data_IF_761867213551
#
_entry.id   IF_761867213551
#
_cell.length_a   1.000
_cell.length_b   1.000
_cell.length_c   1.000
_cell.angle_alpha   90.00
_cell.angle_beta   90.00
_cell.angle_gamma   90.00
#
_symmetry.space_group_name_H-M   'P 1'
#
loop_
_entity.id
_entity.type
_entity.pdbx_description
1 polymer ?
#
# COMPACT_ATOMS: atom_id res chain seq x y z
N UNK A 1 23.49 28.97 -76.48
CA UNK A 1 24.33 28.10 -75.57
C UNK A 1 23.82 27.86 -74.40
N UNK A 2 22.91 26.44 -73.79
CA UNK A 2 22.14 26.28 -72.92
C UNK A 2 22.53 25.57 -71.89
N UNK A 3 22.46 26.18 -70.45
CA UNK A 3 22.42 25.73 -69.36
C UNK A 3 21.53 24.90 -68.89
N UNK A 4 21.06 24.03 -69.01
CA UNK A 4 20.36 22.65 -69.17
C UNK A 4 20.42 22.45 -67.27
N UNK A 5 19.44 23.66 -66.34
CA UNK A 5 19.34 22.96 -65.44
C UNK A 5 18.71 21.72 -64.65
N UNK A 6 19.46 20.73 -64.13
CA UNK A 6 19.46 19.32 -63.09
C UNK A 6 18.10 19.55 -62.09
N UNK A 7 16.71 19.57 -62.61
CA UNK A 7 15.78 19.36 -61.81
C UNK A 7 15.98 17.81 -61.41
N UNK A 8 16.52 17.62 -60.23
CA UNK A 8 16.02 16.28 -59.47
C UNK A 8 14.71 15.96 -59.41
N UNK A 9 14.77 14.35 -59.52
CA UNK A 9 13.33 14.15 -59.52
C UNK A 9 12.72 14.07 -58.55
N UNK A 10 11.31 14.46 -58.63
CA UNK A 10 10.50 14.84 -57.36
C UNK A 10 10.79 13.44 -56.64
N UNK A 11 10.68 12.08 -56.46
CA UNK A 11 10.78 10.80 -56.51
C UNK A 11 11.63 10.26 -55.71
N UNK A 12 13.01 10.89 -55.96
CA UNK A 12 14.24 11.20 -55.19
C UNK A 12 13.68 11.95 -53.55
N UNK A 13 13.70 13.07 -53.41
CA UNK A 13 12.88 13.76 -52.49
C UNK A 13 12.32 12.36 -51.66
N UNK A 14 11.33 12.32 -52.22
CA UNK A 14 9.76 11.76 -51.51
C UNK A 14 10.38 10.54 -51.22
N UNK A 15 11.05 9.74 -51.63
CA UNK A 15 11.90 8.48 -50.94
C UNK A 15 12.88 8.84 -49.99
N UNK A 16 13.85 9.83 -50.01
CA UNK A 16 14.66 9.82 -49.35
C UNK A 16 13.82 10.71 -47.55
N UNK A 17 12.92 11.27 -47.89
CA UNK A 17 11.99 11.57 -46.75
C UNK A 17 11.69 10.31 -45.86
N UNK A 18 10.92 9.59 -46.55
CA UNK A 18 10.26 8.64 -45.98
C UNK A 18 11.17 7.18 -45.34
N UNK A 19 12.69 7.43 -46.19
CA UNK A 19 13.75 6.92 -45.83
C UNK A 19 13.91 6.58 -44.04
N UNK A 20 14.13 8.63 -44.12
CA UNK A 20 14.26 9.09 -42.68
C UNK A 20 13.45 9.11 -42.02
N UNK A 21 11.69 9.28 -41.91
CA UNK A 21 10.92 8.69 -41.09
C UNK A 21 10.70 7.29 -40.69
N UNK A 22 11.16 6.18 -41.67
CA UNK A 22 11.15 4.84 -41.22
C UNK A 22 12.12 4.77 -40.16
N UNK A 23 13.60 5.33 -40.07
CA UNK A 23 14.91 5.24 -39.77
C UNK A 23 14.49 5.79 -38.15
N UNK A 24 13.88 6.61 -37.89
CA UNK A 24 13.52 7.74 -36.82
C UNK A 24 12.74 6.83 -36.07
N UNK A 25 11.29 6.15 -36.61
CA UNK A 25 10.84 5.12 -36.12
C UNK A 25 11.33 4.38 -35.67
N UNK A 26 12.07 3.39 -36.20
CA UNK A 26 13.24 2.62 -36.07
C UNK A 26 13.98 2.98 -34.78
N UNK A 27 14.59 3.56 -34.84
CA UNK A 27 15.15 4.71 -33.96
C UNK A 27 14.18 4.83 -32.39
N UNK A 28 13.04 5.57 -32.46
CA UNK A 28 12.27 5.84 -31.10
C UNK A 28 11.86 4.13 -31.08
N UNK A 29 11.31 3.27 -31.57
CA UNK A 29 11.37 2.22 -31.08
C UNK A 29 12.17 1.60 -30.78
N UNK A 30 13.60 1.17 -30.92
CA UNK A 30 14.57 1.00 -30.35
C UNK A 30 15.22 1.54 -28.84
N UNK A 31 14.65 2.85 -29.11
CA UNK A 31 14.93 3.83 -27.54
C UNK A 31 13.82 3.82 -26.63
N UNK A 32 12.37 3.10 -27.27
CA UNK A 32 11.26 2.27 -26.61
C UNK A 32 11.53 1.29 -25.82
N UNK A 33 12.12 0.25 -26.80
CA UNK A 33 12.75 -0.91 -26.29
C UNK A 33 13.64 -1.31 -25.64
N UNK A 34 15.01 -0.36 -25.31
CA UNK A 34 15.59 0.08 -24.13
C UNK A 34 15.23 0.75 -23.10
N UNK A 35 13.66 0.36 -22.72
CA UNK A 35 13.58 0.68 -21.28
C UNK A 35 14.25 0.01 -20.82
N UNK A 36 14.90 1.59 -19.56
CA UNK A 36 15.92 0.66 -18.53
C UNK A 36 15.63 -0.18 -17.52
N UNK A 37 16.16 -1.76 -17.62
CA UNK A 37 15.38 -2.59 -16.75
C UNK A 37 16.65 -2.15 -15.52
N UNK A 38 15.51 -1.74 -14.40
CA UNK A 38 16.14 -1.72 -13.30
C UNK A 38 16.69 -3.17 -12.59
N UNK A 39 17.91 -3.02 -11.70
CA UNK A 39 17.42 -4.13 -11.05
C UNK A 39 17.32 -3.46 -9.52
N UNK A 40 17.04 -5.15 -8.30
CA UNK A 40 16.85 -5.06 -7.13
C UNK A 40 17.57 -4.11 -6.11
N UNK A 41 18.96 -4.11 -6.57
CA UNK A 41 20.49 -3.40 -5.67
C UNK A 41 19.70 -2.02 -5.83
N UNK A 42 20.10 -1.23 -7.52
CA UNK A 42 19.10 0.15 -7.28
C UNK A 42 18.19 0.31 -6.72
N UNK A 43 16.93 -0.41 -6.82
CA UNK A 43 15.75 0.03 -6.33
C UNK A 43 15.92 0.00 -4.77
N UNK A 44 16.64 -1.12 -4.29
CA UNK A 44 16.77 -0.44 -2.78
C UNK A 44 17.89 0.32 -2.33
N UNK A 45 18.89 1.05 -3.22
CA UNK A 45 19.41 2.15 -3.19
C UNK A 45 18.77 3.41 -2.75
N UNK A 46 17.48 3.13 -3.83
CA UNK A 46 16.14 4.64 -3.51
C UNK A 46 15.58 4.64 -2.55
N UNK A 47 15.39 3.04 -1.90
CA UNK A 47 14.65 3.27 -0.79
C UNK A 47 15.48 3.58 0.61
N UNK A 48 16.22 3.06 0.77
CA UNK A 48 17.66 3.40 1.68
C UNK A 48 17.36 4.67 1.80
N UNK A 49 17.70 5.87 0.45
CA UNK A 49 17.39 7.61 0.44
C UNK A 49 16.31 7.93 1.19
N UNK A 50 15.21 7.34 0.95
CA UNK A 50 13.75 7.23 1.41
C UNK A 50 13.18 6.75 2.46
N UNK A 51 12.95 7.56 3.05
CA UNK A 51 12.32 7.41 4.80
C UNK A 51 11.19 7.35 4.68
N UNK A 52 10.01 7.24 4.05
CA UNK A 52 8.78 6.96 4.28
C UNK A 52 8.20 7.00 2.62
N UNK A 53 8.48 7.81 2.04
CA UNK A 53 7.34 7.74 0.37
C UNK A 53 8.78 8.79 -0.02
N UNK A 54 8.80 8.60 -1.38
CA UNK A 54 7.75 7.43 -2.17
C UNK A 54 8.05 6.56 -1.87
N UNK A 55 7.15 5.14 -2.30
CA UNK A 55 7.43 3.49 -2.37
C UNK A 55 8.17 3.83 -3.36
N UNK A 56 8.87 2.53 -3.55
CA UNK A 56 9.20 2.09 -4.77
C UNK A 56 9.05 0.35 -4.97
N UNK A 57 8.60 -0.28 -5.98
CA UNK A 57 8.68 -1.25 -6.09
C UNK A 57 9.49 -1.78 -7.57
N UNK A 58 9.49 -2.96 -7.83
CA UNK A 58 10.36 -3.64 -9.05
C UNK A 58 9.67 -4.89 -9.56
N UNK A 59 8.65 -4.57 -10.71
CA UNK A 59 8.00 -5.75 -11.55
C UNK A 59 8.65 -5.76 -13.09
N UNK A 60 8.72 -7.05 -13.01
CA UNK A 60 9.52 -7.49 -14.45
C UNK A 60 10.67 -6.65 -14.74
N UNK A 61 11.25 -5.72 -13.78
CA UNK A 61 12.60 -4.99 -13.94
C UNK A 61 12.01 -3.73 -14.38
N UNK A 62 10.34 -3.27 -14.10
CA UNK A 62 10.46 -1.70 -14.52
C UNK A 62 10.02 -1.47 -12.56
N UNK A 63 10.67 -0.11 -12.71
CA UNK A 63 10.66 0.21 -11.45
C UNK A 63 9.02 1.38 -11.32
N UNK A 64 8.22 0.85 -9.95
CA UNK A 64 7.07 1.34 -9.94
C UNK A 64 7.20 2.26 -8.89
N UNK A 65 6.72 3.70 -9.27
CA UNK A 65 6.66 4.66 -8.30
C UNK A 65 5.61 4.84 -7.55
N UNK A 66 5.39 4.67 -6.35
CA UNK A 66 3.77 5.24 -5.64
C UNK A 66 4.09 6.19 -4.98
N UNK A 67 3.41 7.31 -4.76
CA UNK A 67 3.19 8.50 -3.81
C UNK A 67 2.81 8.61 -2.51
N UNK A 68 2.90 8.74 -2.07
CA UNK A 68 1.37 8.82 -0.10
C UNK A 68 0.17 8.57 -0.36
N UNK A 69 -0.50 7.53 -0.13
CA UNK A 69 -1.74 7.26 -0.21
C UNK A 69 -2.66 8.59 0.10
N UNK A 70 -3.80 8.97 -0.03
CA UNK A 70 -4.84 9.62 0.41
C UNK A 70 -5.38 8.94 1.12
N UNK A 71 -5.92 9.81 1.81
CA UNK A 71 -6.62 9.60 3.60
C UNK A 71 -7.72 8.59 3.17
N UNK A 72 -8.84 8.81 2.12
CA UNK A 72 -9.86 8.30 1.57
C UNK A 72 -9.31 6.36 1.13
N UNK A 73 -7.91 6.16 0.13
CA UNK A 73 -6.81 4.91 0.24
C UNK A 73 -6.78 4.37 1.57
N UNK A 74 -6.11 5.30 2.13
CA UNK A 74 -5.84 4.67 3.51
C UNK A 74 -6.98 3.78 4.41
N UNK A 75 -8.14 4.73 4.64
CA UNK A 75 -9.41 4.56 5.12
C UNK A 75 -9.93 2.91 4.73
N UNK A 76 -10.05 3.35 3.52
CA UNK A 76 -10.07 1.74 2.60
C UNK A 76 -9.17 0.51 2.91
N UNK A 77 -8.26 0.34 3.25
CA UNK A 77 -7.39 -0.39 3.63
C UNK A 77 -7.24 -0.81 5.02
N UNK A 78 -7.13 0.28 5.63
CA UNK A 78 -7.68 0.08 7.08
C UNK A 78 -9.21 -0.79 7.54
N UNK A 79 -10.24 -0.47 7.19
CA UNK A 79 -11.32 -1.05 6.99
C UNK A 79 -11.56 -2.23 7.04
N UNK A 80 -10.70 -2.43 5.72
CA UNK A 80 -10.35 -3.91 5.03
C UNK A 80 -9.12 -4.80 5.36
N UNK A 81 -8.45 -4.51 6.15
CA UNK A 81 -7.46 -4.72 6.85
C UNK A 81 -8.36 -5.43 8.32
N UNK A 82 -8.64 -4.43 9.32
CA UNK A 82 -9.17 -4.77 10.52
C UNK A 82 -10.39 -6.30 10.40
N UNK A 83 -10.77 -6.44 9.09
CA UNK A 83 -12.14 -7.66 8.71
C UNK A 83 -11.55 -8.41 8.70
N UNK A 84 -10.19 -8.72 7.85
CA UNK A 84 -9.43 -9.46 7.57
C UNK A 84 -8.62 -9.79 8.67
N UNK A 85 -8.04 -9.48 9.27
CA UNK A 85 -7.60 -9.34 10.76
C UNK A 85 -8.23 -9.64 11.84
N UNK A 86 -9.46 -9.67 12.03
CA UNK A 86 -10.52 -10.45 12.62
C UNK A 86 -11.32 -11.95 12.38
N UNK A 87 -11.35 -12.10 10.95
CA UNK A 87 -11.46 -12.86 10.53
C UNK A 87 -10.22 -13.92 10.99
N UNK A 88 -9.06 -13.64 10.19
CA UNK A 88 -8.14 -14.77 10.34
C UNK A 88 -7.33 -14.77 11.82
N UNK A 89 -7.90 -14.19 12.70
CA UNK A 89 -8.03 -14.43 14.47
C UNK A 89 -8.58 -16.15 15.07
N UNK A 90 -9.93 -15.99 14.14
CA UNK A 90 -10.57 -16.95 14.15
C UNK A 90 -10.40 -18.45 13.58
N UNK A 91 -9.77 -17.91 12.52
CA UNK A 91 -9.68 -19.61 11.32
C UNK A 91 -8.38 -19.79 11.55
N UNK A 92 -7.64 -18.88 11.96
CA UNK A 92 -5.58 -19.30 12.33
C UNK A 92 -5.29 -19.60 11.03
N UNK A 93 -5.61 -19.75 9.53
CA UNK A 93 -4.98 -19.90 8.37
C UNK A 93 -4.12 -19.03 7.81
N UNK A 94 -4.00 -17.73 8.39
CA UNK A 94 -2.45 -16.67 7.78
C UNK A 94 -3.11 -15.61 8.50
N UNK A 95 -1.98 -14.65 8.40
CA UNK A 95 -1.95 -13.10 9.22
C UNK A 95 -1.94 -11.80 7.98
N UNK A 96 -2.93 -11.09 8.77
CA UNK A 96 -3.06 -10.03 7.95
C UNK A 96 -1.98 -9.07 8.07
N UNK A 97 -1.29 -8.67 7.02
CA UNK A 97 -0.03 -7.57 7.25
C UNK A 97 -0.45 -6.49 6.08
N UNK A 98 0.27 -5.49 6.58
CA UNK A 98 0.35 -4.19 6.09
C UNK A 98 1.40 -3.63 4.75
N UNK A 99 1.44 -3.00 3.96
CA UNK A 99 3.02 -2.37 3.93
C UNK A 99 2.87 -1.04 4.38
N UNK A 100 4.03 -0.40 4.48
CA UNK A 100 5.62 -1.29 3.66
C UNK A 100 5.97 -2.51 4.43
N UNK A 101 5.89 -3.30 3.36
CA UNK A 101 6.95 -4.67 3.26
C UNK A 101 7.10 -4.95 2.24
N UNK A 102 8.92 -5.17 1.89
CA UNK A 102 9.49 -5.49 0.62
C UNK A 102 9.14 -7.20 0.75
N UNK A 103 7.89 -7.59 -0.22
CA UNK A 103 7.90 -9.13 -0.54
C UNK A 103 8.92 -9.15 -1.75
N UNK A 104 9.55 -10.40 -2.02
CA UNK A 104 10.45 -10.91 -2.94
C UNK A 104 9.71 -12.27 -3.37
N UNK A 105 8.14 -12.33 -4.45
CA UNK A 105 7.96 -13.87 -4.62
C UNK A 105 8.55 -13.76 -5.86
N UNK A 106 8.95 -13.01 -6.58
CA UNK A 106 10.01 -13.92 -7.70
C UNK A 106 11.28 -13.35 -7.68
N UNK A 107 11.90 -13.91 -8.15
CA UNK A 107 13.50 -13.70 -8.21
C UNK A 107 13.21 -12.30 -8.81
N UNK A 108 13.88 -11.07 -8.70
CA UNK A 108 14.21 -10.03 -9.29
C UNK A 108 13.19 -9.23 -9.23
N UNK A 109 12.15 -9.55 -8.23
CA UNK A 109 10.86 -8.54 -7.85
C UNK A 109 11.29 -7.81 -6.59
N UNK A 110 10.38 -6.17 -6.31
CA UNK A 110 9.94 -6.22 -5.20
C UNK A 110 8.69 -6.00 -5.20
N UNK A 111 7.96 -6.02 -4.64
CA UNK A 111 6.45 -6.19 -4.96
C UNK A 111 5.89 -5.57 -3.29
N UNK A 112 4.93 -4.41 -2.88
CA UNK A 112 4.52 -3.89 -1.73
C UNK A 112 3.03 -3.72 -1.87
N UNK A 113 2.44 -4.75 -1.77
CA UNK A 113 0.82 -4.85 -2.04
C UNK A 113 -0.12 -4.30 -0.84
N UNK A 114 -0.44 -3.56 -1.31
CA UNK A 114 -1.47 -2.54 0.55
C UNK A 114 -1.56 -3.36 1.57
N UNK A 115 -2.49 -4.02 1.09
CA UNK A 115 -2.44 -5.49 2.41
C UNK A 115 -2.18 -7.05 1.50
N UNK A 116 -1.47 -8.05 2.78
CA UNK A 116 -1.23 -9.16 2.22
C UNK A 116 -1.56 -10.34 3.12
N UNK A 117 -2.11 -11.44 2.58
CA UNK A 117 -2.25 -12.41 3.89
C UNK A 117 -1.15 -13.81 3.38
N UNK A 118 -0.08 -13.76 3.93
CA UNK A 118 0.67 -14.98 3.95
C UNK A 118 0.05 -16.45 4.45
N UNK A 119 0.56 -18.10 4.46
CA UNK A 119 0.15 -18.65 4.86
C UNK A 119 0.51 -18.69 6.83
N UNK A 120 -0.28 -18.58 7.58
CA UNK A 120 -0.05 -18.93 9.06
C UNK A 120 1.22 -19.48 9.41
N UNK A 121 1.85 -20.54 8.68
CA UNK A 121 3.21 -21.42 9.17
C UNK A 121 4.48 -20.45 8.42
N UNK A 122 3.75 -19.70 7.31
CA UNK A 122 4.79 -19.03 6.80
C UNK A 122 5.19 -17.51 7.57
N UNK A 123 4.32 -17.44 8.19
CA UNK A 123 4.41 -15.64 8.82
C UNK A 123 4.61 -16.24 10.33
N UNK A 124 4.71 -16.89 11.16
CA UNK A 124 5.26 -17.61 12.34
C UNK A 124 6.53 -17.82 12.02
N UNK A 125 6.91 -18.22 11.06
CA UNK A 125 8.96 -18.42 10.58
C UNK A 125 9.18 -17.41 10.11
N UNK A 126 8.81 -16.48 9.46
CA UNK A 126 9.14 -15.38 9.02
C UNK A 126 10.07 -14.25 9.57
N UNK A 127 11.30 -13.88 9.43
CA UNK A 127 12.29 -12.84 10.33
C UNK A 127 12.05 -11.77 9.45
N UNK A 128 12.03 -11.72 7.90
CA UNK A 128 12.36 -10.75 7.32
C UNK A 128 11.30 -10.68 6.23
N UNK A 129 11.21 -10.04 5.75
CA UNK A 129 9.70 -9.73 4.34
C UNK A 129 10.03 -10.64 3.10
N UNK A 130 11.28 -10.66 3.00
CA UNK A 130 11.84 -11.50 2.02
C UNK A 130 11.76 -13.33 2.02
N UNK A 131 11.42 -13.58 3.17
CA UNK A 131 11.26 -14.54 2.97
C UNK A 131 9.86 -15.30 3.46
N UNK A 132 9.16 -14.14 3.35
CA UNK A 132 7.63 -14.64 2.66
C UNK A 132 7.48 -15.06 1.09
N UNK A 133 7.04 -16.34 0.60
CA UNK A 133 6.91 -16.94 -0.55
C UNK A 133 5.15 -16.93 -1.29
N UNK A 134 4.60 -17.37 -0.32
CA UNK A 134 3.55 -17.74 -0.66
C UNK A 134 2.41 -16.58 -0.28
N UNK A 135 1.31 -16.61 -0.87
CA UNK A 135 0.08 -15.22 -0.10
C UNK A 135 -1.73 -16.19 -0.30
N UNK A 136 -1.82 -16.42 0.61
CA UNK A 136 -3.39 -16.19 0.49
C UNK A 136 -4.13 -15.37 -0.38
N UNK A 137 -3.86 -13.95 -0.21
CA UNK A 137 -4.18 -12.71 -0.16
C UNK A 137 -3.12 -11.86 -0.76
N UNK A 138 -3.32 -10.86 -2.18
CA UNK A 138 -2.99 -9.89 -1.88
C UNK A 138 -3.87 -8.70 -2.29
N UNK A 139 -4.00 -7.57 -2.10
CA UNK A 139 -4.89 -6.83 -2.33
C UNK A 139 -4.65 -5.38 -2.47
N UNK A 140 -4.78 -4.50 -3.47
CA UNK A 140 -4.19 -3.21 -3.87
C UNK A 140 -5.77 -2.58 -3.77
N UNK A 141 -5.36 -1.35 -3.27
CA UNK A 141 -6.62 0.00 -3.36
C UNK A 141 -6.34 0.58 -4.37
N UNK A 142 -7.11 0.94 -4.98
CA UNK A 142 -6.62 1.97 -6.22
C UNK A 142 -6.76 3.63 -5.98
N UNK A 143 -5.30 4.05 -6.53
CA UNK A 143 -5.46 5.09 -6.92
C UNK A 143 -5.16 5.60 -8.79
N UNK A 144 -5.45 6.73 -8.73
CA UNK A 144 -5.52 7.28 -10.35
C UNK A 144 -3.86 7.27 -10.62
N UNK A 145 -3.22 7.14 -9.70
CA UNK A 145 -1.58 7.08 -10.22
C UNK A 145 -1.13 6.01 -10.06
N UNK A 146 -1.99 4.50 -9.52
CA UNK A 146 -0.85 2.95 -9.81
C UNK A 146 -2.44 2.44 -10.55
N UNK A 147 -3.41 3.08 -10.39
CA UNK A 147 -4.27 1.77 -11.45
C UNK A 147 -4.26 1.07 -12.62
N UNK A 148 -3.28 1.73 -13.38
CA UNK A 148 -2.53 1.42 -14.81
C UNK A 148 -1.45 -0.08 -14.20
N UNK A 149 -0.92 0.25 -13.15
CA UNK A 149 -0.03 -0.64 -12.47
C UNK A 149 -0.53 -1.98 -12.27
N UNK A 150 -1.66 -1.62 -11.41
CA UNK A 150 -2.39 -2.82 -10.55
C UNK A 150 -3.03 -3.33 -11.53
N UNK A 151 -3.99 -3.29 -12.01
CA UNK A 151 -3.70 -3.72 -13.34
C UNK A 151 -3.58 -4.58 -14.51
N UNK A 152 -2.27 -4.17 -14.35
CA UNK A 152 -1.08 -4.32 -15.63
C UNK A 152 -0.40 -5.28 -15.10
N UNK A 153 0.82 -4.78 -14.59
CA UNK A 153 2.21 -5.06 -14.13
C UNK A 153 2.10 -5.94 -13.27
N UNK A 154 1.65 -5.90 -12.38
CA UNK A 154 1.02 -6.29 -10.25
C UNK A 154 0.25 -7.71 -10.53
N UNK A 155 -0.96 -7.44 -11.45
CA UNK A 155 -1.48 -8.32 -11.64
C UNK A 155 -0.96 -9.33 -12.57
N UNK A 156 -0.42 -9.34 -13.16
CA UNK A 156 0.54 -10.58 -13.97
C UNK A 156 1.64 -10.84 -13.15
N UNK A 157 2.08 -10.66 -12.27
CA UNK A 157 3.10 -10.50 -11.68
C UNK A 157 2.70 -11.56 -10.04
N UNK A 158 1.61 -11.15 -9.93
CA UNK A 158 0.76 -12.25 -8.51
C UNK A 158 0.61 -13.30 -8.92
N UNK A 159 -0.38 -13.13 -10.43
CA UNK A 159 -0.50 -14.48 -10.85
C UNK A 159 0.63 -15.31 -11.40
N UNK A 160 1.74 -14.96 -12.06
CA UNK A 160 2.56 -15.59 -11.82
C UNK A 160 3.75 -15.81 -10.25
N UNK A 161 3.15 -15.39 -9.48
CA UNK A 161 4.06 -16.03 -8.10
C UNK A 161 3.35 -16.67 -7.42
N UNK A 162 1.76 -17.08 -8.36
CA UNK A 162 0.98 -18.18 -7.54
C UNK A 162 0.21 -17.76 -6.18
N UNK A 163 0.03 -16.32 -6.02
CA UNK A 163 -0.82 -15.94 -5.25
C UNK A 163 -2.15 -16.26 -5.79
N UNK A 164 -2.96 -17.05 -4.28
CA UNK A 164 -4.25 -18.00 -4.09
C UNK A 164 -5.60 -17.15 -4.80
N UNK A 165 -5.45 -15.66 -4.76
CA UNK A 165 -6.48 -14.47 -4.63
C UNK A 165 -5.44 -13.51 -4.47
N UNK A 166 -6.02 -12.43 -5.72
CA UNK A 166 -5.40 -10.70 -6.15
C UNK A 166 -6.50 -10.15 -6.19
N UNK A 167 -6.69 -9.19 -5.45
CA UNK A 167 -7.99 -8.42 -5.12
C UNK A 167 -7.69 -6.69 -5.96
N UNK A 168 -8.35 -6.23 -6.36
CA UNK A 168 -8.35 -4.63 -6.63
C UNK A 168 -9.69 -4.10 -6.32
N UNK A 169 -9.51 -3.57 -5.08
CA UNK A 169 -10.23 -3.12 -5.07
C UNK A 169 -10.60 -1.07 -4.88
N UNK A 170 -11.76 -0.89 -6.40
CA UNK A 170 -11.91 0.54 -6.66
C UNK A 170 -12.79 1.36 -6.25
N UNK A 171 -12.45 2.14 -5.16
CA UNK A 171 -13.37 2.95 -4.68
C UNK A 171 -13.81 3.84 -5.06
N UNK A 172 -13.71 4.59 -6.32
CA UNK A 172 -13.64 5.32 -7.17
C UNK A 172 -15.40 5.27 -8.17
N UNK A 173 -14.83 3.44 -8.82
CA UNK A 173 -15.72 2.40 -9.33
C UNK A 173 -16.51 2.08 -8.95
N UNK A 174 -16.17 2.05 -7.12
CA UNK A 174 -17.54 1.46 -6.02
C UNK A 174 -17.65 -0.36 -6.94
N UNK A 175 -16.29 -0.70 -6.75
CA UNK A 175 -16.56 -2.34 -7.50
C UNK A 175 -15.32 -3.11 -6.80
N UNK A 176 -14.91 -4.69 -6.83
CA UNK A 176 -13.64 -5.16 -6.53
C UNK A 176 -13.47 -6.09 -7.76
N UNK A 177 -11.97 -6.26 -8.46
CA UNK A 177 -11.66 -6.79 -9.41
C UNK A 177 -11.11 -8.07 -8.87
N UNK A 178 -11.25 -9.39 -8.75
CA UNK A 178 -10.70 -10.83 -8.00
C UNK A 178 -10.16 -11.37 -9.07
N UNK A 179 -8.88 -11.80 -9.07
CA UNK A 179 -8.05 -12.37 -9.77
C UNK A 179 -7.56 -13.94 -9.15
N UNK A 180 -7.73 -14.70 -9.52
CA UNK A 180 -6.78 -16.23 -9.13
C UNK A 180 -5.70 -16.76 -10.68
N UNK A 181 -5.18 -17.61 -10.07
CA UNK A 181 -3.97 -18.47 -11.04
C UNK A 181 -4.51 -18.44 -12.04
N UNK A 182 -4.11 -18.48 -13.23
CA UNK A 182 -4.98 -18.70 -14.79
C UNK A 182 -6.06 -17.71 -15.32
N UNK A 183 -6.79 -16.67 -14.27
CA UNK A 183 -8.14 -15.99 -14.80
C UNK A 183 -7.30 -15.05 -15.90
N UNK A 184 -7.98 -14.97 -16.82
CA UNK A 184 -7.76 -14.09 -18.25
C UNK A 184 -8.43 -12.93 -18.14
N UNK A 185 -9.63 -12.81 -17.12
CA UNK A 185 -10.34 -11.84 -17.13
C UNK A 185 -10.77 -11.88 -15.14
N UNK A 186 -10.95 -10.67 -14.88
CA UNK A 186 -11.55 -10.56 -13.53
C UNK A 186 -12.71 -10.91 -13.32
N UNK A 187 -13.12 -11.76 -11.96
CA UNK A 187 -14.48 -11.33 -11.50
C UNK A 187 -14.47 -10.10 -11.21
N UNK A 188 -15.58 -9.25 -11.87
CA UNK A 188 -15.63 -7.59 -11.15
C UNK A 188 -17.15 -8.32 -10.33
N UNK A 189 -17.21 -7.64 -8.83
CA UNK A 189 -18.33 -7.63 -8.15
C UNK A 189 -18.37 -6.44 -7.00
N UNK A 190 -19.52 -6.02 -7.22
CA UNK A 190 -20.27 -5.04 -6.85
C UNK A 190 -21.09 -4.62 -5.36
N UNK A 191 -21.18 -5.90 -5.08
CA UNK A 191 -21.64 -6.81 -3.62
C UNK A 191 -21.49 -6.70 -2.50
N UNK A 192 -21.33 -8.35 -2.60
CA UNK A 192 -20.52 -8.58 -1.73
C UNK A 192 -19.21 -9.96 -1.73
N UNK A 193 -18.25 -9.60 -1.73
CA UNK A 193 -17.51 -10.92 -1.85
C UNK A 193 -17.21 -11.75 -0.94
N UNK A 194 -16.97 -13.05 -1.23
CA UNK A 194 -17.36 -14.23 -0.23
C UNK A 194 -14.98 -14.64 -0.57
N UNK A 195 -14.54 -14.84 0.47
CA UNK A 195 -12.76 -15.35 0.18
C UNK A 195 -13.30 -16.34 1.51
N UNK A 196 -12.58 -17.65 0.89
CA UNK A 196 -12.41 -18.83 1.68
C UNK A 196 -10.96 -19.42 1.08
N UNK A 197 -10.18 -18.78 2.10
CA UNK A 197 -8.55 -19.77 2.03
C UNK A 197 -8.93 -21.12 2.31
N UNK A 198 -7.59 -21.77 1.66
CA UNK A 198 -7.60 -22.97 2.12
C UNK A 198 -7.35 -23.51 3.68
N UNK A 199 -7.92 -23.87 4.16
CA UNK A 199 -8.05 -24.63 5.74
C UNK A 199 -8.61 -23.72 6.53
N UNK A 200 -9.72 -22.55 6.09
CA UNK A 200 -10.65 -22.00 6.95
C UNK A 200 -12.02 -23.03 6.94
N UNK A 201 -12.68 -22.35 8.30
CA UNK A 201 -13.92 -23.40 8.69
C UNK A 201 -14.89 -23.04 7.92
N UNK A 202 -14.99 -21.90 7.68
CA UNK A 202 -15.82 -20.66 7.21
C UNK A 202 -15.51 -19.37 6.04
N UNK A 203 -15.95 -18.92 5.63
CA UNK A 203 -15.51 -18.03 4.40
C UNK A 203 -15.34 -16.84 5.32
N UNK A 204 -15.34 -16.08 4.76
CA UNK A 204 -15.29 -14.26 5.06
C UNK A 204 -15.86 -13.92 3.80
N UNK A 205 -17.22 -13.11 4.55
CA UNK A 205 -18.57 -12.07 3.67
C UNK A 205 -17.72 -10.79 3.84
N UNK A 206 -17.24 -10.11 2.49
CA UNK A 206 -17.29 -8.58 2.69
C UNK A 206 -18.46 -7.74 1.98
N UNK A 207 -19.07 -7.16 2.70
CA UNK A 207 -20.05 -5.84 1.97
C UNK A 207 -18.69 -4.86 1.25
N UNK A 208 -19.41 -5.15 0.29
CA UNK A 208 -18.76 -3.54 -0.83
C UNK A 208 -19.01 -2.44 -0.34
N UNK A 209 -20.31 -2.24 -0.10
CA UNK A 209 -21.21 -0.66 -0.07
C UNK A 209 -20.52 -0.38 1.42
N UNK A 210 -20.31 -1.10 2.18
CA UNK A 210 -19.45 -0.75 3.53
C UNK A 210 -18.45 -0.53 3.76
N UNK A 211 -17.70 -1.01 3.08
CA UNK A 211 -16.29 -0.98 2.86
C UNK A 211 -16.48 0.63 1.84
N UNK A 212 -16.78 1.08 1.14
CA UNK A 212 -16.88 2.54 0.32
C UNK A 212 -17.63 3.31 1.37
N UNK A 213 -18.17 3.18 1.91
CA UNK A 213 -19.04 4.01 2.95
C UNK A 213 -17.95 4.31 3.99
N UNK A 214 -16.79 3.48 4.41
CA UNK A 214 -15.69 3.78 5.62
C UNK A 214 -14.68 4.52 4.75
N UNK A 215 -14.46 4.48 3.60
CA UNK A 215 -13.32 4.74 2.76
C UNK A 215 -13.80 6.49 2.78
N UNK A 216 -14.79 6.88 2.56
CA UNK A 216 -15.20 8.38 2.52
C UNK A 216 -15.65 9.08 4.18
N UNK A 217 -15.84 8.43 4.74
CA UNK A 217 -15.84 8.81 6.66
C UNK A 217 -15.87 7.75 7.27
N UNK A 218 -15.09 8.09 8.26
CA UNK A 218 -14.98 7.52 9.43
C UNK A 218 -16.17 7.12 10.30
N UNK A 219 -16.25 5.66 10.29
CA UNK A 219 -17.09 4.57 11.17
C UNK A 219 -17.01 5.48 12.22
N UNK A 220 -18.06 5.91 13.22
CA UNK A 220 -17.94 5.80 14.43
C UNK A 220 -18.25 4.17 14.81
N UNK A 221 -16.51 3.33 15.73
CA UNK A 221 -17.08 2.31 15.89
C UNK A 221 -17.97 2.32 17.06
N UNK A 222 -18.96 2.18 17.23
CA UNK A 222 -20.00 1.44 18.17
C UNK A 222 -19.28 0.00 18.53
N UNK A 223 -18.44 0.33 19.51
CA UNK A 223 -18.27 -0.85 20.73
C UNK A 223 -19.68 -1.30 20.84
N UNK A 224 -19.86 -2.50 20.66
CA UNK A 224 -20.89 -3.23 20.53
C UNK A 224 -21.57 -3.49 22.87
N UNK A 225 -20.38 -2.84 23.31
CA UNK A 225 -20.40 -3.11 24.68
C UNK A 225 -20.28 -2.14 25.38
N UNK A 226 -20.14 -0.66 24.92
CA UNK A 226 -20.34 0.61 25.67
C UNK A 226 -21.71 0.28 27.07
N UNK A 227 -20.94 0.53 27.69
CA UNK A 227 -22.74 0.70 28.63
C UNK A 227 -23.33 1.95 28.29
N UNK A 228 -24.47 2.25 28.21
CA UNK A 228 -25.21 3.34 28.26
C UNK A 228 -25.10 3.40 29.84
N UNK A 229 -24.64 5.04 30.16
CA UNK A 229 -24.84 5.21 31.52
C UNK A 229 -23.21 6.25 31.62
N UNK A 230 -24.02 7.80 32.17
CA UNK A 230 -23.20 9.11 32.30
C UNK A 230 -22.60 9.24 33.61
N UNK A 231 -21.49 7.36 34.14
CA UNK A 231 -21.15 7.49 34.89
C UNK A 231 -19.55 7.21 34.36
N UNK A 232 -18.71 7.71 34.15
CA UNK A 232 -17.42 7.33 34.07
C UNK A 232 -16.76 8.11 35.15
N UNK A 233 -16.38 7.64 35.80
CA UNK A 233 -14.96 8.06 37.03
C UNK A 233 -13.83 8.60 36.08
N UNK A 234 -13.87 10.06 36.38
CA UNK A 234 -12.51 10.47 35.58
C UNK A 234 -11.39 9.77 35.76
N UNK A 235 -10.62 9.19 34.68
CA UNK A 235 -9.42 8.76 34.61
C UNK A 235 -7.97 9.22 35.56
N UNK A 236 -7.64 9.13 36.74
CA UNK A 236 -6.68 9.62 36.97
C UNK A 236 -5.76 9.55 36.52
N UNK A 237 -5.06 10.12 35.75
CA UNK A 237 -3.96 10.13 34.81
C UNK A 237 -2.70 10.07 35.45
N UNK A 238 -2.36 8.93 36.22
CA UNK A 238 -0.77 9.09 36.78
C UNK A 238 -0.18 8.19 35.94
N UNK A 239 1.06 8.59 34.99
CA UNK A 239 1.60 7.66 34.88
C UNK A 239 2.51 6.94 35.46
N UNK A 240 3.64 6.35 34.92
CA UNK A 240 4.42 5.39 35.56
C UNK A 240 5.08 6.32 36.75
N UNK A 241 5.16 5.70 38.00
CA UNK A 241 5.95 7.09 38.91
C UNK A 241 5.26 8.41 39.70
N UNK A 242 4.06 7.93 39.19
CA UNK A 242 2.84 9.30 39.48
C UNK A 242 3.18 10.58 39.36
N UNK A 243 3.80 10.76 37.81
CA UNK A 243 4.02 11.82 37.04
C UNK A 243 2.68 12.09 36.80
N UNK A 244 1.63 13.31 36.83
CA UNK A 244 0.64 13.65 36.23
C UNK A 244 0.93 14.49 34.65
N UNK A 245 0.85 13.75 33.49
CA UNK A 245 0.76 14.30 32.53
C UNK A 245 -0.02 15.23 31.65
N UNK A 246 -1.13 15.06 32.47
CA UNK A 246 -2.22 16.30 32.07
C UNK A 246 -1.91 17.62 32.22
N UNK A 247 -1.39 18.03 33.68
CA UNK A 247 -0.94 18.93 34.14
C UNK A 247 0.59 19.43 33.48
N UNK A 248 1.28 18.44 33.65
CA UNK A 248 2.75 19.10 33.10
C UNK A 248 2.22 19.44 31.32
N UNK A 249 1.33 18.93 30.49
CA UNK A 249 1.07 19.18 29.08
C UNK A 249 0.41 20.71 28.90
N UNK A 250 -0.38 21.01 30.28
CA UNK A 250 -0.95 22.25 30.51
C UNK A 250 -0.28 23.21 30.62
N UNK A 251 1.15 23.35 30.89
CA UNK A 251 2.45 23.89 31.18
C UNK A 251 3.11 24.09 30.06
N UNK A 252 2.81 23.37 29.06
CA UNK A 252 3.39 23.63 27.71
C UNK A 252 2.98 24.24 26.60
N UNK A 253 3.92 25.54 26.21
CA UNK A 253 3.22 26.51 25.17
C UNK A 253 2.48 25.35 23.78
N UNK A 254 1.62 26.44 23.65
CA UNK A 254 0.77 26.04 22.08
C UNK A 254 1.42 26.23 20.75
N UNK A 255 2.11 25.36 20.04
CA UNK A 255 2.83 25.73 18.88
C UNK A 255 4.48 26.02 19.24
N UNK A 256 4.88 25.87 18.47
CA UNK A 256 6.63 26.38 18.70
C UNK A 256 7.19 25.10 18.73
N UNK A 257 7.43 24.43 18.91
CA UNK A 257 7.76 23.29 19.66
C UNK A 257 9.20 23.10 18.83
N UNK A 258 10.48 22.76 19.91
CA UNK A 258 11.68 22.42 19.53
C UNK A 258 12.08 21.29 20.28
N UNK A 259 13.12 20.55 19.03
CA UNK A 259 13.97 19.45 19.43
C UNK A 259 14.42 19.53 21.18
N UNK A 260 14.70 20.31 21.26
CA UNK A 260 15.25 20.67 22.91
C UNK A 260 13.89 20.75 23.46
N UNK A 261 12.78 20.65 23.54
CA UNK A 261 12.06 20.75 24.41
C UNK A 261 11.35 19.09 24.16
N UNK A 262 11.67 18.66 23.11
CA UNK A 262 11.04 16.85 22.86
C UNK A 262 11.90 16.03 23.55
N UNK A 263 13.32 16.22 23.60
CA UNK A 263 14.08 15.44 24.59
C UNK A 263 13.59 15.59 26.28
N UNK A 264 12.48 16.55 26.39
CA UNK A 264 12.07 16.47 27.89
C UNK A 264 11.38 15.39 28.22
N UNK A 265 10.49 14.71 26.90
CA UNK A 265 9.83 13.68 27.04
C UNK A 265 10.82 12.17 27.82
N UNK A 266 9.96 11.39 28.37
CA UNK A 266 10.48 10.36 29.04
C UNK A 266 10.55 9.46 27.35
N UNK A 267 12.00 8.75 27.86
CA UNK A 267 12.42 7.71 26.39
C UNK A 267 11.52 6.93 26.02
N UNK A 268 10.65 6.17 26.38
CA UNK A 268 9.66 5.39 25.62
C UNK A 268 8.59 6.22 25.49
N UNK A 269 8.27 7.48 25.64
CA UNK A 269 7.22 8.71 25.26
C UNK A 269 6.78 8.66 23.91
N UNK A 270 6.12 8.37 23.14
CA UNK A 270 4.95 7.98 21.75
C UNK A 270 4.75 9.20 21.51
N UNK A 271 5.02 10.15 20.72
CA UNK A 271 4.69 11.46 20.33
C UNK A 271 4.49 12.14 18.25
N UNK A 272 3.80 12.19 17.56
CA UNK A 272 3.99 12.90 16.83
C UNK A 272 4.76 14.58 16.04
N UNK A 273 4.63 14.92 15.56
CA UNK A 273 4.75 16.40 15.11
C UNK A 273 4.18 16.39 13.72
N UNK A 274 3.19 17.20 13.59
CA UNK A 274 2.57 17.62 12.12
C UNK A 274 2.20 19.17 11.93
N UNK A 275 3.02 19.73 11.41
CA UNK A 275 2.87 20.93 11.27
C UNK A 275 3.31 21.86 12.18
N UNK A 276 3.88 21.30 13.05
CA UNK A 276 4.37 22.52 14.24
C UNK A 276 3.94 21.81 15.33
N UNK A 277 2.85 20.76 15.72
CA UNK A 277 2.26 20.79 16.39
C UNK A 277 2.15 19.29 16.98
N UNK A 278 2.08 19.58 18.18
CA UNK A 278 2.27 17.85 18.96
C UNK A 278 1.11 16.91 19.23
N UNK A 279 1.42 15.66 18.84
CA UNK A 279 0.15 15.51 18.75
C UNK A 279 0.60 13.55 19.75
N UNK A 280 -0.26 13.83 20.59
CA UNK A 280 -0.12 12.83 21.67
C UNK A 280 -0.95 11.39 20.90
N UNK A 281 -0.59 9.87 21.51
CA UNK A 281 -1.41 8.94 20.88
C UNK A 281 -2.66 8.99 21.91
N UNK A 282 -4.09 8.38 21.82
CA UNK A 282 -4.97 9.01 22.36
C UNK A 282 -4.71 7.95 23.89
N UNK A 283 -5.44 7.90 25.06
CA UNK A 283 -5.35 7.44 26.38
C UNK A 283 -4.89 5.87 26.66
N UNK A 284 -5.72 5.29 25.73
CA UNK A 284 -6.01 3.83 25.98
C UNK A 284 -4.85 2.68 25.46
N UNK A 285 -3.41 3.71 25.17
CA UNK A 285 -2.42 3.12 25.09
C UNK A 285 -1.62 2.85 26.52
N UNK A 286 -1.94 2.97 27.87
CA UNK A 286 -1.03 2.98 28.70
C UNK A 286 -1.14 2.35 30.18
N UNK A 287 -2.43 1.51 29.52
CA UNK A 287 -2.67 0.36 30.54
C UNK A 287 -2.16 -0.86 30.69
N UNK A 288 -0.95 -1.36 29.75
CA UNK A 288 -0.69 -2.41 29.59
C UNK A 288 1.00 -2.50 29.94
N UNK A 289 1.61 -0.91 30.56
CA UNK A 289 2.74 -1.05 31.12
C UNK A 289 3.17 -1.75 32.32
N UNK A 290 2.02 -2.03 33.19
CA UNK A 290 1.95 -2.57 34.98
C UNK A 290 2.16 -4.26 34.88
N UNK A 291 2.37 -4.51 34.10
CA UNK A 291 2.31 -6.13 34.36
C UNK A 291 3.59 -6.44 34.29
N UNK A 292 4.81 -6.46 35.28
CA UNK A 292 5.31 -7.77 35.93
C UNK A 292 6.38 -6.89 37.30
#
# INVERSE_FOLDING_TARGET
MERIAQLGEPGAMMQRELLLSTRRAEHDMDMLSQRRRWTVAQVRAMQDESRAWPRYELIDGELIVTPAPTIDHYRAVMWLFRLLDRYLTREWVGEAMLSPADLTLRRGTISQPDIFVPPRDEADRAKHWSEIKHLLLAVEVLSPSTARYDRGGKRSHYQKAGVAEYWIVDPEGRLLERWRPGDERPKVITTRVTWHPRGAKKPLVVDLARLFAAARVRPRLVLENEPEGDDMPAAKGTGPNGFDIRAWLQQLPRGGWTVEMLRQFPENFRFEMIDGELLLPDDEMWEDASGS
#
